data_IF_515742224789
#
_entry.id   IF_515742224789
#
_cell.length_a   1.000
_cell.length_b   1.000
_cell.length_c   1.000
_cell.angle_alpha   90.00
_cell.angle_beta   90.00
_cell.angle_gamma   90.00
#
_symmetry.space_group_name_H-M   'P 1'
#
loop_
_entity.id
_entity.type
_entity.pdbx_description
1 polymer ?
#
# COMPACT_ATOMS: atom_id res chain seq x y z
N UNK A 1 11.16 4.42 -11.81
CA UNK A 1 12.17 4.96 -11.34
C UNK A 1 12.43 5.91 -10.03
N UNK A 2 11.23 6.92 -9.81
CA UNK A 2 10.44 7.32 -8.90
C UNK A 2 11.00 6.86 -7.43
N UNK A 3 10.03 5.69 -7.58
CA UNK A 3 9.88 5.04 -6.05
C UNK A 3 11.46 4.37 -5.92
N UNK A 4 11.91 3.74 -6.38
CA UNK A 4 13.13 3.34 -6.35
C UNK A 4 14.11 4.22 -5.91
N UNK A 5 14.31 5.31 -6.39
CA UNK A 5 15.16 6.70 -5.86
C UNK A 5 14.56 6.80 -4.26
N UNK A 6 13.30 6.82 -3.98
CA UNK A 6 12.75 6.84 -2.82
C UNK A 6 12.99 5.73 -1.75
N UNK A 7 13.90 4.67 -2.41
CA UNK A 7 14.46 3.95 -1.04
C UNK A 7 12.73 2.36 -1.10
N UNK A 8 11.83 2.64 -1.91
CA UNK A 8 10.67 1.65 -1.86
C UNK A 8 11.26 0.73 -2.84
N UNK A 9 11.10 -0.64 -2.02
CA UNK A 9 11.89 -1.67 -2.63
C UNK A 9 10.71 -3.07 -2.24
N UNK A 10 10.22 -4.03 -2.95
CA UNK A 10 10.08 -3.87 -4.64
C UNK A 10 9.56 -2.90 -5.09
N UNK A 11 9.87 -1.78 -5.76
CA UNK A 11 9.51 -0.72 -6.21
C UNK A 11 8.25 -1.07 -7.45
N UNK A 12 6.72 -1.54 -7.11
CA UNK A 12 5.89 -1.84 -8.30
C UNK A 12 4.79 -1.00 -7.95
N UNK A 13 4.44 -0.18 -9.23
CA UNK A 13 3.97 1.07 -9.31
C UNK A 13 1.95 0.37 -9.05
N UNK A 14 1.07 0.78 -8.10
CA UNK A 14 -0.12 0.08 -8.11
C UNK A 14 -0.80 0.49 -9.29
N UNK A 15 -0.61 1.67 -9.81
CA UNK A 15 -1.28 2.42 -10.59
C UNK A 15 -1.49 1.51 -12.45
N UNK A 16 -0.14 1.40 -12.65
CA UNK A 16 0.58 0.71 -13.64
C UNK A 16 0.97 -0.79 -13.85
N UNK A 17 0.62 -1.54 -12.18
CA UNK A 17 0.67 -2.79 -12.30
C UNK A 17 -1.00 -3.69 -12.40
N UNK A 18 -0.65 -4.22 -13.14
CA UNK A 18 -1.72 -5.31 -13.80
C UNK A 18 -1.23 -6.89 -13.44
N UNK A 19 -2.86 -7.51 -13.26
CA UNK A 19 -2.83 -8.65 -13.23
C UNK A 19 -3.98 -9.37 -14.51
N UNK A 20 -3.43 -9.47 -15.39
CA UNK A 20 -4.50 -9.85 -16.39
C UNK A 20 -5.35 -10.98 -15.54
N UNK A 21 -5.12 -11.89 -14.63
CA UNK A 21 -6.18 -13.38 -13.79
C UNK A 21 -6.25 -12.13 -12.88
N UNK A 22 -6.02 -11.72 -12.40
CA UNK A 22 -6.72 -10.68 -11.05
C UNK A 22 -7.09 -11.20 -9.66
N UNK A 23 -7.72 -11.67 -8.84
CA UNK A 23 -7.77 -12.27 -8.06
C UNK A 23 -8.17 -13.64 -7.87
N UNK A 24 -8.40 -14.40 -9.17
CA UNK A 24 -9.25 -15.76 -9.50
C UNK A 24 -7.66 -16.57 -9.04
N UNK A 25 -6.15 -15.75 -9.28
CA UNK A 25 -5.15 -17.26 -9.23
C UNK A 25 -4.91 -16.40 -7.02
N UNK A 26 -5.21 -15.45 -6.44
CA UNK A 26 -4.74 -15.21 -4.83
C UNK A 26 -5.62 -15.98 -4.13
N UNK A 27 -4.81 -16.70 -3.39
CA UNK A 27 -4.96 -17.36 -2.23
C UNK A 27 -6.35 -16.68 -1.50
N UNK A 28 -7.50 -17.51 -1.23
CA UNK A 28 -8.79 -17.05 -0.35
C UNK A 28 -8.65 -15.92 0.54
N UNK A 29 -7.47 -16.25 1.48
CA UNK A 29 -7.65 -15.25 2.45
C UNK A 29 -6.62 -13.63 2.13
N UNK A 30 -5.58 -13.72 1.51
CA UNK A 30 -5.05 -12.96 0.49
C UNK A 30 -5.96 -12.05 0.04
N UNK A 31 -6.85 -12.93 -1.10
CA UNK A 31 -7.86 -11.62 -1.64
C UNK A 31 -8.90 -11.34 -0.68
N UNK A 32 -9.51 -11.53 0.86
CA UNK A 32 -9.81 -10.99 1.27
C UNK A 32 -9.29 -9.57 1.86
N UNK A 33 -8.31 -10.01 2.39
CA UNK A 33 -7.00 -9.17 3.54
C UNK A 33 -6.68 -7.95 2.06
N UNK A 34 -6.11 -7.92 0.92
CA UNK A 34 -5.91 -7.00 -0.45
C UNK A 34 -6.88 -6.66 -1.04
N UNK A 35 -8.13 -6.76 -0.46
CA UNK A 35 -9.24 -6.39 -1.63
C UNK A 35 -9.44 -5.04 -1.98
N UNK A 36 -9.15 -3.33 -0.70
CA UNK A 36 -8.95 -2.48 -1.30
C UNK A 36 -7.86 -1.85 -1.13
N UNK A 37 -6.38 -2.75 -1.03
CA UNK A 37 -5.46 -2.17 -0.81
C UNK A 37 -4.76 -1.49 -2.24
N UNK A 38 -5.17 -2.12 -3.48
CA UNK A 38 -5.05 -1.43 -4.67
C UNK A 38 -5.18 -0.14 -4.58
N UNK A 39 -6.96 0.44 -4.14
CA UNK A 39 -7.32 1.57 -4.75
C UNK A 39 -6.84 2.53 -3.37
N UNK A 40 -6.87 1.96 -2.45
CA UNK A 40 -6.24 2.79 -0.94
C UNK A 40 -4.94 3.25 -1.54
N UNK A 41 -4.11 2.44 -2.09
CA UNK A 41 -2.53 3.14 -3.04
C UNK A 41 -3.04 3.77 -3.93
N UNK A 42 -3.53 3.53 -4.72
CA UNK A 42 -3.76 4.37 -6.02
C UNK A 42 -4.12 5.96 -5.54
N UNK A 43 -5.37 6.20 -4.69
CA UNK A 43 -5.94 7.33 -4.51
C UNK A 43 -5.01 8.40 -3.36
N UNK A 44 -3.88 7.42 -2.64
CA UNK A 44 -2.77 7.85 -1.88
C UNK A 44 -2.04 8.91 -3.13
N UNK A 45 -1.49 7.90 -4.10
CA UNK A 45 -0.53 8.41 -4.95
C UNK A 45 -1.29 9.61 -6.26
N UNK A 46 -2.62 9.73 -5.92
CA UNK A 46 -3.20 11.00 -6.14
C UNK A 46 -2.69 11.88 -5.20
N UNK A 47 -3.67 11.41 -4.71
CA UNK A 47 -3.11 12.89 -3.65
C UNK A 47 -1.85 13.58 -2.95
N UNK A 48 -0.56 12.09 -3.04
CA UNK A 48 0.81 12.79 -2.46
C UNK A 48 1.52 13.53 -3.61
N UNK A 49 1.05 13.84 -4.98
CA UNK A 49 1.47 14.59 -5.91
C UNK A 49 0.71 16.00 -5.61
N UNK A 50 -0.78 15.84 -5.03
CA UNK A 50 -1.39 17.53 -4.88
C UNK A 50 -0.97 18.02 -3.32
N UNK A 51 -0.39 17.02 -2.14
CA UNK A 51 0.33 17.85 -1.24
C UNK A 51 1.70 18.40 -1.62
N UNK A 52 2.76 17.99 -2.64
CA UNK A 52 3.42 18.57 -3.27
C UNK A 52 3.51 20.19 -3.43
N UNK A 53 2.37 20.62 -3.61
CA UNK A 53 1.97 21.59 -4.28
C UNK A 53 1.67 22.48 -3.02
N UNK A 54 1.70 22.03 -1.90
CA UNK A 54 1.59 23.34 -0.93
C UNK A 54 0.30 23.56 -0.55
N UNK A 55 -0.76 22.52 -0.59
CA UNK A 55 -1.75 23.46 -0.22
C UNK A 55 -2.31 22.56 1.11
N UNK A 56 -3.36 23.49 1.70
CA UNK A 56 -3.84 23.17 2.81
C UNK A 56 -5.06 21.64 2.80
N UNK A 57 -4.43 20.80 3.52
CA UNK A 57 -5.11 19.26 3.38
C UNK A 57 -6.51 19.47 4.56
N UNK A 58 -7.49 19.27 4.37
CA UNK A 58 -8.62 18.68 4.98
C UNK A 58 -7.98 17.47 6.00
N UNK A 59 -8.91 17.32 6.71
CA UNK A 59 -8.54 16.24 7.96
C UNK A 59 -9.00 14.50 6.82
N UNK A 60 -10.12 14.56 6.19
CA UNK A 60 -9.89 13.55 5.64
C UNK A 60 -8.76 12.91 4.22
N UNK A 61 -7.86 13.80 3.99
CA UNK A 61 -7.39 14.01 2.76
C UNK A 61 -6.26 13.22 4.06
N UNK A 62 -5.20 14.22 5.49
CA UNK A 62 -4.20 14.11 6.08
C UNK A 62 -4.39 12.32 5.98
N UNK A 63 -5.21 11.98 7.03
CA UNK A 63 -5.85 10.71 7.26
C UNK A 63 -5.11 9.87 5.78
N UNK A 64 -6.11 10.07 5.00
CA UNK A 64 -5.13 9.53 3.60
C UNK A 64 -4.21 9.23 3.03
N UNK A 65 -3.47 10.40 3.37
CA UNK A 65 -2.23 10.63 3.20
C UNK A 65 -1.18 9.61 4.42
N UNK A 66 -1.34 9.75 6.09
CA UNK A 66 -0.87 9.13 6.44
C UNK A 66 -0.91 7.50 6.40
N UNK A 67 -1.96 6.77 6.40
CA UNK A 67 -2.42 5.76 5.53
C UNK A 67 -2.48 5.10 4.65
N UNK A 68 -1.96 6.16 3.51
CA UNK A 68 -0.81 5.61 2.01
C UNK A 68 0.56 5.33 2.40
N UNK A 69 0.85 6.37 3.32
CA UNK A 69 2.66 6.19 3.72
C UNK A 69 2.88 4.78 4.32
N UNK A 70 1.90 4.53 5.41
CA UNK A 70 1.98 3.36 6.50
C UNK A 70 2.18 2.13 5.07
N UNK A 71 1.00 1.84 4.52
CA UNK A 71 0.77 0.99 3.61
C UNK A 71 2.06 0.97 2.52
N UNK A 72 2.37 2.19 2.34
CA UNK A 72 3.56 1.89 1.51
C UNK A 72 5.01 1.32 1.96
N UNK A 73 5.06 1.84 3.37
CA UNK A 73 5.74 1.17 3.86
C UNK A 73 6.31 -0.19 4.26
N UNK A 74 4.73 -0.77 4.60
CA UNK A 74 4.64 -1.99 4.80
C UNK A 74 4.68 -3.00 3.96
N UNK A 75 5.11 -2.53 2.82
CA UNK A 75 5.21 -3.50 1.38
C UNK A 75 6.58 -3.15 0.97
N UNK A 76 7.71 -2.85 1.93
CA UNK A 76 8.39 -2.52 1.62
C UNK A 76 9.67 -4.25 2.03
N UNK A 77 10.45 -4.98 1.21
CA UNK A 77 10.71 -6.14 1.79
C UNK A 77 12.26 -6.25 0.77
N UNK A 78 13.41 -6.91 1.53
CA UNK A 78 14.42 -7.03 1.50
C UNK A 78 14.51 -8.09 0.30
N UNK A 79 15.50 -7.84 -0.73
CA UNK A 79 15.96 -8.83 -1.34
C UNK A 79 16.13 -10.19 -0.83
N UNK A 80 16.41 -11.33 -1.04
CA UNK A 80 16.42 -12.09 -1.07
C UNK A 80 15.44 -13.16 0.56
N UNK A 81 15.25 -12.19 0.92
CA UNK A 81 14.20 -12.41 2.19
C UNK A 81 12.63 -12.66 1.80
N UNK A 82 12.28 -13.99 1.38
CA UNK A 82 10.66 -13.81 1.01
C UNK A 82 9.69 -14.24 2.55
N UNK A 83 8.42 -13.46 2.37
CA UNK A 83 7.74 -13.58 3.32
C UNK A 83 6.94 -14.78 3.52
N UNK A 84 6.75 -15.48 4.02
CA UNK A 84 5.43 -16.63 3.94
C UNK A 84 4.01 -16.11 3.73
N UNK A 85 3.00 -16.69 3.53
CA UNK A 85 2.10 -16.24 3.08
C UNK A 85 1.00 -15.76 4.28
N UNK A 86 1.46 -16.96 5.70
CA UNK A 86 1.15 -16.26 6.88
C UNK A 86 1.41 -15.33 7.18
N UNK A 87 2.76 -15.30 7.34
CA UNK A 87 3.03 -13.81 7.28
C UNK A 87 2.50 -12.31 6.83
N UNK A 88 2.64 -12.86 5.43
CA UNK A 88 1.94 -11.93 4.78
C UNK A 88 0.98 -11.41 5.15
N UNK A 89 0.01 -12.73 5.28
CA UNK A 89 -1.56 -12.54 5.63
C UNK A 89 -1.41 -11.57 7.13
N UNK A 90 -0.63 -11.53 7.97
CA UNK A 90 -0.66 -11.13 9.34
C UNK A 90 -0.54 -9.49 9.07
N UNK A 91 0.36 -9.76 8.63
CA UNK A 91 0.52 -8.09 8.00
C UNK A 91 -0.43 -7.44 7.36
N UNK A 92 -0.87 -7.87 6.41
CA UNK A 92 -2.29 -7.21 5.33
C UNK A 92 -3.26 -7.31 6.58
N UNK A 93 -3.55 -8.18 7.70
CA UNK A 93 -4.64 -8.37 8.76
C UNK A 93 -4.25 -6.87 9.55
N UNK A 94 -2.76 -6.53 9.73
CA UNK A 94 -2.85 -5.08 10.73
C UNK A 94 -3.19 -4.09 10.29
N UNK A 95 -3.14 -4.03 8.86
CA UNK A 95 -3.73 -2.70 8.05
C UNK A 95 -5.09 -2.47 8.15
N UNK A 96 -6.05 -3.61 7.71
CA UNK A 96 -7.80 -3.15 7.58
C UNK A 96 -8.03 -3.06 9.17
N UNK A 97 -7.39 -3.86 10.30
CA UNK A 97 -8.28 -3.04 11.83
C UNK A 97 -7.25 -2.01 12.17
N UNK A 98 -6.84 -0.83 11.28
CA UNK A 98 -5.95 0.43 11.67
C UNK A 98 -5.08 -0.02 13.17
N UNK A 99 -4.71 -1.51 13.37
CA UNK A 99 -3.88 -1.36 14.38
C UNK A 99 -2.20 -0.98 14.09
N UNK A 100 -2.14 -0.33 12.82
CA UNK A 100 -1.12 0.62 12.31
C UNK A 100 -1.48 2.36 11.96
N UNK A 101 -2.23 2.15 12.53
CA UNK A 101 -3.01 3.98 12.34
C UNK A 101 -2.39 4.28 13.34
N UNK A 102 -2.46 4.30 14.72
CA UNK A 102 -1.73 4.85 15.86
C UNK A 102 -2.85 6.13 16.05
N UNK A 103 -3.35 5.89 17.41
CA UNK A 103 -4.04 6.75 18.08
C UNK A 103 -2.98 8.10 18.37
#
# INVERSE_FOLDING_TARGET
>A
MELFTRGIRPAVSPGLSVSRVGSAAQNKVIKKMAGNLKLELAQYREVEDFTKLGFVLDDATKRLVDRGEKLTKLLVQNRFEPIDIVDQTIFLYSTLNSFLDGN
#
